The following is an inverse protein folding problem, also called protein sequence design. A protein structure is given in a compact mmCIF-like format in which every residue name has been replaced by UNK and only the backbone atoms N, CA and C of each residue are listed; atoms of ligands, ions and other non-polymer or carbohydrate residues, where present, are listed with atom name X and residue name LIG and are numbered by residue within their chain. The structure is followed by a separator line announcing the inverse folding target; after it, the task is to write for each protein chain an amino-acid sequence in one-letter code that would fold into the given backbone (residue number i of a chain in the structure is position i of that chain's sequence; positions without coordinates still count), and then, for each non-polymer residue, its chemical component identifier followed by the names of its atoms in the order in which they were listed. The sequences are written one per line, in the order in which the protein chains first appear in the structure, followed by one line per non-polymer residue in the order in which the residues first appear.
data_IF_643462307822
#
_entry.id   IF_643462307822
#
_cell.length_a   1.000
_cell.length_b   1.000
_cell.length_c   1.000
_cell.angle_alpha   90.00
_cell.angle_beta   90.00
_cell.angle_gamma   90.00
#
_symmetry.space_group_name_H-M   'P 1'
#
loop_
_entity.id
_entity.type
_entity.pdbx_description
1 polymer ?
#
# COMPACT_ATOMS: atom_id res chain seq x y z
N UNK A 1 23.26 15.95 18.32
CA UNK A 1 22.43 15.78 17.69
C UNK A 1 21.48 16.98 17.15
N UNK A 2 20.88 17.22 16.27
CA UNK A 2 20.32 18.37 15.73
C UNK A 2 18.76 17.34 15.76
N UNK A 3 17.94 18.53 16.44
CA UNK A 3 16.44 17.65 16.50
C UNK A 3 15.48 18.49 15.57
N UNK A 4 15.22 17.44 14.74
CA UNK A 4 13.83 17.61 14.00
C UNK A 4 12.78 18.52 14.25
N UNK A 5 12.05 19.20 13.88
CA UNK A 5 10.67 19.36 14.07
C UNK A 5 9.78 17.84 13.44
N UNK A 6 9.52 17.55 12.56
CA UNK A 6 9.37 16.33 11.96
C UNK A 6 10.05 15.55 11.24
N UNK A 7 10.31 14.08 11.60
CA UNK A 7 10.55 13.26 11.26
C UNK A 7 9.46 12.71 10.20
N UNK A 8 9.41 11.72 9.12
CA UNK A 8 8.21 11.20 8.28
C UNK A 8 9.16 10.40 7.57
N UNK A 9 7.95 8.82 8.17
CA UNK A 9 8.57 8.03 8.08
C UNK A 9 8.12 6.91 6.41
N UNK A 10 8.64 7.11 5.65
CA UNK A 10 8.34 6.81 4.34
C UNK A 10 7.89 7.71 3.33
N UNK A 11 8.50 7.45 1.63
CA UNK A 11 8.65 8.89 0.28
C UNK A 11 7.65 8.47 -0.50
N UNK A 12 6.53 7.50 -0.33
CA UNK A 12 5.51 7.45 -0.88
C UNK A 12 4.54 8.83 -0.94
N UNK A 13 3.56 8.71 -1.93
CA UNK A 13 2.70 9.94 -2.00
C UNK A 13 2.24 10.80 -0.81
N UNK A 14 1.71 10.04 0.16
CA UNK A 14 1.46 10.57 1.26
C UNK A 14 2.85 11.19 2.03
N UNK A 15 3.78 10.94 2.20
CA UNK A 15 5.14 11.22 2.97
C UNK A 15 5.69 12.51 2.12
N UNK A 16 5.85 12.06 0.69
CA UNK A 16 6.04 12.93 0.08
C UNK A 16 5.70 14.50 -0.02
N UNK A 17 3.70 14.61 0.13
CA UNK A 17 2.99 15.11 0.25
C UNK A 17 3.09 15.78 1.70
N UNK A 18 2.85 15.22 2.70
CA UNK A 18 3.73 15.79 4.33
C UNK A 18 5.01 16.37 3.93
N UNK A 19 5.99 16.20 3.87
CA UNK A 19 7.36 16.99 3.54
C UNK A 19 6.61 18.16 2.22
N UNK A 20 6.25 18.29 0.97
CA UNK A 20 5.79 19.46 0.57
C UNK A 20 5.13 20.45 2.06
N UNK A 21 3.94 19.70 2.71
CA UNK A 21 3.84 21.34 3.30
C UNK A 21 4.52 21.32 4.64
N UNK A 22 5.24 20.75 5.32
CA UNK A 22 6.34 20.70 6.18
C UNK A 22 7.06 21.71 5.86
N UNK A 23 7.94 21.45 4.69
CA UNK A 23 8.83 22.66 3.99
C UNK A 23 8.26 23.84 3.47
N UNK A 24 6.93 23.85 3.49
CA UNK A 24 6.09 24.93 3.21
C UNK A 24 5.69 26.05 4.68
N UNK A 25 5.57 25.27 5.91
CA UNK A 25 5.33 25.41 7.24
C UNK A 25 6.98 25.92 7.20
N UNK A 26 8.23 25.70 6.77
CA UNK A 26 9.45 26.30 7.54
C UNK A 26 10.17 24.93 8.24
N UNK A 27 9.76 23.92 8.75
CA UNK A 27 10.34 22.86 9.28
C UNK A 27 10.84 22.40 9.50
N UNK A 28 12.05 22.27 10.55
CA UNK A 28 13.21 21.50 10.05
C UNK A 28 12.74 19.78 9.88
N UNK A 29 12.67 19.55 8.62
CA UNK A 29 11.94 18.14 8.17
C UNK A 29 12.86 17.07 7.21
N UNK A 30 12.66 15.85 8.22
CA UNK A 30 13.51 14.59 7.22
C UNK A 30 12.69 13.63 6.86
N UNK A 31 12.61 13.12 5.56
CA UNK A 31 12.22 11.83 5.40
C UNK A 31 12.78 10.47 5.40
N UNK A 32 12.47 9.83 5.77
CA UNK A 32 13.32 8.79 5.83
C UNK A 32 12.80 7.66 5.18
N UNK A 33 13.07 7.46 3.37
CA UNK A 33 12.96 6.39 2.88
C UNK A 33 13.57 5.17 2.93
N UNK A 34 12.84 4.01 2.57
CA UNK A 34 13.78 2.75 3.01
C UNK A 34 14.39 2.31 1.97
N UNK A 35 13.78 2.32 0.52
CA UNK A 35 14.48 2.18 -0.76
C UNK A 35 14.60 3.27 -1.44
N UNK A 36 13.05 3.83 -2.23
CA UNK A 36 12.98 4.54 -3.59
C UNK A 36 12.07 5.40 -3.27
N UNK A 37 12.00 6.65 -3.52
CA UNK A 37 10.91 7.57 -3.21
C UNK A 37 10.01 7.20 -4.31
N UNK A 38 8.45 7.72 -4.20
CA UNK A 38 7.93 6.86 -5.28
C UNK A 38 6.40 6.64 -4.20
N UNK A 39 7.30 5.30 -3.48
CA UNK A 39 6.23 4.00 -3.21
C UNK A 39 5.69 3.54 -3.96
N UNK A 40 4.64 2.91 -3.80
CA UNK A 40 3.91 1.39 -4.72
C UNK A 40 3.12 2.03 -5.92
N UNK A 41 3.20 3.50 -5.97
CA UNK A 41 2.33 3.88 -6.85
C UNK A 41 3.38 4.13 -8.70
N UNK A 42 4.67 4.05 -7.94
CA UNK A 42 5.65 3.96 -9.05
C UNK A 42 6.01 2.63 -9.64
N UNK A 43 5.09 1.52 -9.21
CA UNK A 43 4.77 -0.23 -10.05
C UNK A 43 3.89 -0.29 -10.56
N UNK A 44 2.49 0.91 -10.70
CA UNK A 44 1.66 0.86 -10.83
C UNK A 44 2.10 0.68 -12.57
N UNK A 45 0.95 0.37 -13.38
CA UNK A 45 1.01 0.48 -14.72
C UNK A 45 0.71 1.78 -15.38
N UNK A 46 -0.76 2.22 -15.23
CA UNK A 46 -1.57 3.50 -15.85
C UNK A 46 -2.25 3.65 -14.75
N UNK A 47 -2.47 4.45 -14.30
CA UNK A 47 -3.63 5.60 -13.33
C UNK A 47 -4.34 6.67 -13.86
N UNK A 48 -5.52 6.81 -13.81
CA UNK A 48 -6.72 6.98 -14.57
C UNK A 48 -7.68 7.84 -13.54
N UNK A 49 -7.25 7.72 -12.46
CA UNK A 49 -8.25 7.93 -11.29
C UNK A 49 -7.94 8.67 -10.37
N UNK A 50 -6.55 9.70 -10.64
CA UNK A 50 -5.56 10.75 -10.06
C UNK A 50 -6.00 12.13 -10.45
N UNK A 51 -7.17 12.58 -10.28
CA UNK A 51 -7.60 14.17 -10.55
C UNK A 51 -6.55 15.06 -11.17
N UNK A 52 -6.71 15.31 -12.11
CA UNK A 52 -5.20 16.43 -12.67
C UNK A 52 -4.68 15.89 -13.60
N UNK A 53 -4.57 14.61 -13.82
CA UNK A 53 -4.56 13.83 -15.22
C UNK A 53 -5.41 12.26 -15.52
N UNK A 54 -5.93 12.57 -16.78
CA UNK A 54 -6.71 11.86 -17.61
C UNK A 54 -6.25 10.42 -17.39
N UNK A 55 -5.11 10.24 -17.64
CA UNK A 55 -3.88 9.19 -17.99
C UNK A 55 -2.69 9.38 -17.67
N UNK A 56 -1.83 8.98 -16.71
CA UNK A 56 -0.63 8.76 -16.95
C UNK A 56 0.22 7.21 -15.97
N UNK A 57 1.03 7.33 -16.11
CA UNK A 57 1.93 6.24 -15.96
C UNK A 57 2.24 6.10 -14.29
N UNK A 58 2.25 5.11 -13.66
CA UNK A 58 2.55 5.43 -12.24
C UNK A 58 3.73 5.70 -11.73
N UNK A 59 5.00 5.35 -12.04
CA UNK A 59 5.84 5.92 -12.28
C UNK A 59 6.64 7.36 -12.74
N UNK A 60 5.89 7.58 -13.85
CA UNK A 60 5.64 9.36 -14.16
C UNK A 60 4.77 10.07 -12.85
N UNK A 61 3.94 9.51 -12.64
CA UNK A 61 2.93 10.64 -11.24
C UNK A 61 4.35 10.72 -10.24
N UNK A 62 4.49 9.32 -9.56
CA UNK A 62 5.61 9.39 -8.85
C UNK A 62 7.01 10.28 -8.89
N UNK A 63 7.55 10.32 -10.14
CA UNK A 63 8.60 10.97 -10.78
C UNK A 63 8.03 12.66 -10.25
N UNK A 64 6.78 12.94 -10.77
CA UNK A 64 6.34 14.54 -10.01
C UNK A 64 5.98 14.59 -8.78
N UNK A 65 5.42 13.62 -7.79
CA UNK A 65 6.17 13.91 -6.48
C UNK A 65 7.18 14.12 -5.93
N UNK A 66 8.49 13.44 -6.52
CA UNK A 66 9.33 13.61 -5.64
C UNK A 66 9.90 14.58 -6.43
N UNK A 67 10.04 15.47 -7.13
CA UNK A 67 10.10 16.48 -8.01
C UNK A 67 9.92 17.28 -7.14
N UNK A 68 8.74 17.69 -6.95
CA UNK A 68 7.56 18.41 -5.85
C UNK A 68 8.34 18.63 -5.11
N UNK A 69 8.25 17.66 -3.68
CA UNK A 69 9.30 17.91 -2.79
C UNK A 69 10.48 18.06 -2.67
N UNK A 70 11.47 17.98 -3.53
CA UNK A 70 13.05 18.24 -3.87
C UNK A 70 13.10 19.56 -4.15
N UNK A 71 11.59 20.22 -4.77
CA UNK A 71 12.07 21.45 -5.07
C UNK A 71 11.49 22.11 -4.08
N UNK A 72 11.15 21.89 -2.93
CA UNK A 72 11.26 22.76 -1.79
C UNK A 72 12.08 22.32 -0.81
N UNK A 73 13.45 21.33 -1.61
CA UNK A 73 14.38 21.28 -0.35
C UNK A 73 13.67 20.19 0.67
N UNK A 74 13.10 19.29 0.43
CA UNK A 74 12.75 18.13 1.55
C UNK A 74 13.96 16.82 1.49
N UNK A 75 14.80 16.85 2.65
CA UNK A 75 15.97 16.05 2.68
C UNK A 75 14.95 14.50 3.06
N UNK A 76 15.57 14.06 2.12
CA UNK A 76 15.18 12.85 2.39
C UNK A 76 16.31 11.66 2.17
N UNK A 77 16.83 11.03 2.97
CA UNK A 77 17.79 10.16 3.63
C UNK A 77 16.96 8.41 3.48
N UNK A 78 17.81 7.77 2.25
CA UNK A 78 17.72 6.45 2.88
C UNK A 78 18.28 5.17 4.15
N UNK A 79 17.16 4.54 4.68
CA UNK A 79 17.38 4.06 5.79
C UNK A 79 16.21 3.11 6.43
N UNK A 80 16.28 2.01 6.63
CA UNK A 80 15.33 1.46 7.26
C UNK A 80 15.15 1.43 8.05
N UNK A 81 13.48 2.01 8.92
CA UNK A 81 12.87 2.02 9.97
C UNK A 81 12.84 0.89 10.85
N UNK A 82 13.42 0.49 11.72
CA UNK A 82 13.01 -0.73 12.96
C UNK A 82 12.51 -0.38 13.75
N UNK A 83 12.38 0.70 14.54
CA UNK A 83 12.05 1.46 15.74
C UNK A 83 11.58 2.58 15.78
N UNK A 84 10.31 3.13 16.46
CA UNK A 84 9.65 4.13 17.00
C UNK A 84 9.64 4.02 18.52
N UNK A 85 10.75 4.51 19.13
CA UNK A 85 10.90 5.02 20.46
C UNK A 85 10.19 6.14 21.24
N UNK A 86 8.93 5.95 21.80
CA UNK A 86 8.13 6.96 22.38
C UNK A 86 8.62 7.23 24.01
N UNK A 87 9.12 6.56 24.49
CA UNK A 87 9.70 6.78 25.88
C UNK A 87 9.91 7.63 26.70
N UNK A 88 10.60 8.85 25.33
CA UNK A 88 11.06 10.10 25.92
C UNK A 88 11.20 10.80 24.84
N UNK A 89 10.43 12.33 25.35
CA UNK A 89 10.79 13.29 24.52
C UNK A 89 12.04 14.03 23.98
N UNK A 90 12.67 14.43 23.08
CA UNK A 90 11.68 14.28 21.81
C UNK A 90 11.94 12.72 21.66
N UNK A 91 11.15 12.43 20.53
CA UNK A 91 11.17 11.07 19.89
C UNK A 91 12.09 10.09 19.29
N UNK A 92 12.58 9.27 19.41
CA UNK A 92 13.86 8.89 18.41
C UNK A 92 13.08 7.46 17.10
N UNK A 93 13.49 7.89 16.36
CA UNK A 93 12.83 7.60 15.30
C UNK A 93 14.34 6.27 14.75
N UNK A 94 14.87 4.94 14.85
CA UNK A 94 16.08 4.30 14.78
C UNK A 94 15.87 3.68 13.61
N UNK A 95 16.57 3.70 12.68
CA UNK A 95 16.68 3.06 11.43
C UNK A 95 18.03 2.39 11.85
N UNK A 96 18.26 1.16 10.54
CA UNK A 96 19.83 0.48 10.74
C UNK A 96 20.65 1.19 11.12
N UNK A 97 20.68 2.08 10.05
CA UNK A 97 22.20 3.12 10.23
C UNK A 97 21.91 4.04 11.04
N UNK A 98 20.93 5.02 11.02
CA UNK A 98 20.96 5.95 12.03
C UNK A 98 20.06 6.58 12.95
N UNK A 99 20.13 7.08 14.01
CA UNK A 99 18.86 7.37 14.62
C UNK A 99 18.43 8.64 14.62
N UNK A 100 17.50 9.23 14.72
CA UNK A 100 16.60 10.42 14.10
C UNK A 100 16.35 11.04 15.10
N UNK A 101 16.17 12.12 16.18
CA UNK A 101 15.36 13.01 16.86
C UNK A 101 14.59 13.70 16.95
N UNK A 102 13.65 13.75 17.15
CA UNK A 102 12.52 14.60 16.67
C UNK A 102 11.44 15.07 17.59
N UNK A 103 10.99 16.51 17.35
CA UNK A 103 9.42 16.37 18.04
C UNK A 103 8.31 15.83 17.51
N UNK A 104 8.09 15.99 16.36
CA UNK A 104 6.58 15.01 16.18
C UNK A 104 7.41 14.03 14.90
N UNK A 105 6.42 13.32 14.69
CA UNK A 105 6.34 12.30 13.59
C UNK A 105 5.30 11.52 13.20
N UNK A 106 5.60 11.78 11.88
CA UNK A 106 4.44 11.48 10.50
C UNK A 106 4.68 10.27 9.96
N UNK A 107 4.02 8.94 10.56
CA UNK A 107 3.92 7.48 9.90
C UNK A 107 3.71 7.22 8.35
N UNK A 108 4.12 7.04 7.60
CA UNK A 108 3.90 6.99 6.10
C UNK A 108 4.49 5.83 5.17
N UNK A 109 4.30 4.73 6.69
CA UNK A 109 4.99 3.69 5.80
C UNK A 109 4.23 2.79 4.80
N UNK A 110 2.64 3.11 4.71
CA UNK A 110 1.84 2.70 3.56
C UNK A 110 1.96 0.94 3.96
N UNK A 111 1.79 -0.37 2.92
CA UNK A 111 1.09 -1.30 2.79
C UNK A 111 2.45 -1.90 2.07
N UNK A 112 2.51 -3.74 2.31
CA UNK A 112 2.73 -4.15 1.09
C UNK A 112 1.41 -5.48 0.88
N UNK A 113 1.89 -6.10 -0.16
CA UNK A 113 1.52 -6.84 -0.79
C UNK A 113 1.30 -8.34 -0.20
N UNK A 114 0.61 -9.01 0.43
CA UNK A 114 0.68 -10.44 1.30
C UNK A 114 0.83 -11.25 0.04
N UNK A 115 1.64 -12.02 -0.04
CA UNK A 115 2.54 -12.94 -0.88
C UNK A 115 2.10 -14.03 -0.55
N UNK A 116 2.03 -15.05 -1.49
CA UNK A 116 2.16 -16.28 -2.00
C UNK A 116 3.22 -17.18 -0.87
N UNK A 117 4.46 -16.58 -1.23
CA UNK A 117 5.29 -17.28 -1.00
C UNK A 117 6.03 -18.54 -2.09
N UNK A 118 5.87 -18.02 -2.62
CA UNK A 118 6.04 -18.69 -4.23
C UNK A 118 6.78 -18.46 -4.95
N UNK A 119 7.36 -18.47 -6.48
CA UNK A 119 7.72 -18.26 -7.16
C UNK A 119 6.95 -17.07 -7.92
N UNK A 120 6.42 -15.99 -7.02
CA UNK A 120 6.13 -14.95 -8.01
C UNK A 120 6.54 -13.76 -8.41
N UNK A 121 7.49 -13.61 -7.34
CA UNK A 121 9.02 -12.84 -8.00
C UNK A 121 8.97 -12.83 -9.29
N UNK A 122 9.16 -13.79 -9.84
CA UNK A 122 9.50 -14.02 -11.27
C UNK A 122 8.97 -13.35 -12.34
N UNK A 123 7.58 -13.16 -11.94
CA UNK A 123 6.62 -12.83 -12.93
C UNK A 123 5.58 -11.50 -12.58
N UNK A 124 5.75 -10.90 -11.56
CA UNK A 124 5.34 -9.77 -11.48
C UNK A 124 5.55 -8.75 -12.14
N UNK A 125 4.59 -7.99 -13.03
CA UNK A 125 4.66 -7.27 -14.31
C UNK A 125 5.01 -8.42 -15.65
N UNK A 126 5.34 -9.38 -15.59
CA UNK A 126 5.27 -10.29 -16.63
C UNK A 126 3.97 -11.23 -16.64
N UNK A 127 3.00 -11.09 -15.82
CA UNK A 127 1.76 -12.10 -15.64
C UNK A 127 1.13 -12.37 -14.13
N UNK A 128 2.22 -11.65 -13.43
CA UNK A 128 1.81 -11.73 -11.79
C UNK A 128 1.61 -10.11 -11.41
N UNK A 129 -0.17 -9.72 -11.25
CA UNK A 129 -0.44 -8.64 -10.80
C UNK A 129 -0.92 -8.73 -9.12
N UNK A 130 -1.14 -7.82 -8.68
CA UNK A 130 -1.98 -7.30 -7.19
C UNK A 130 -2.85 -6.22 -7.37
N UNK A 131 -2.65 -5.33 -8.48
CA UNK A 131 -3.32 -4.86 -8.12
C UNK A 131 -4.94 -4.72 -9.56
N UNK A 132 -5.77 -5.69 -9.51
CA UNK A 132 -6.91 -5.72 -10.44
C UNK A 132 -7.16 -4.39 -11.54
N UNK A 133 -7.68 -3.19 -10.54
CA UNK A 133 -8.04 -1.96 -10.92
C UNK A 133 -6.49 -1.28 -11.80
N UNK A 134 -5.69 -1.68 -11.83
CA UNK A 134 -4.51 -0.89 -12.58
C UNK A 134 -4.22 -1.63 -14.43
N UNK A 135 -4.26 -2.83 -13.66
CA UNK A 135 -3.40 -4.12 -14.64
C UNK A 135 -4.45 -4.72 -15.63
N UNK A 136 -6.28 -4.77 -15.45
CA UNK A 136 -6.86 -5.46 -15.60
C UNK A 136 -7.16 -5.68 -16.91
N UNK A 137 -7.33 -3.82 -17.78
CA UNK A 137 -6.89 -3.67 -19.02
C UNK A 137 -6.12 -4.37 -19.97
N UNK A 138 -4.94 -4.88 -19.41
CA UNK A 138 -4.01 -5.63 -20.32
C UNK A 138 -4.44 -7.08 -20.42
N UNK A 139 -5.08 -7.77 -20.01
CA UNK A 139 -6.05 -9.21 -20.30
C UNK A 139 -7.30 -8.98 -20.80
N UNK A 140 -7.50 -8.25 -21.68
CA UNK A 140 -8.66 -7.84 -22.87
C UNK A 140 -8.87 -9.08 -23.34
N UNK A 141 -9.62 -9.92 -23.47
CA UNK A 141 -10.00 -10.90 -24.69
C UNK A 141 -8.53 -12.21 -23.81
N UNK A 142 -8.36 -12.31 -22.32
CA UNK A 142 -7.22 -13.00 -21.61
C UNK A 142 -7.96 -14.12 -21.15
N UNK A 143 -7.43 -15.06 -20.75
CA UNK A 143 -7.36 -16.01 -19.84
C UNK A 143 -7.22 -15.52 -18.49
N UNK A 144 -7.96 -15.49 -17.34
CA UNK A 144 -6.66 -14.51 -16.17
C UNK A 144 -7.12 -15.58 -14.91
N UNK A 145 -6.30 -15.87 -14.09
CA UNK A 145 -6.51 -16.72 -12.68
C UNK A 145 -7.16 -15.52 -11.80
N UNK A 146 -7.35 -15.41 -10.92
CA UNK A 146 -7.94 -14.99 -9.56
C UNK A 146 -7.56 -15.46 -8.30
N UNK A 147 -6.72 -15.41 -7.30
CA UNK A 147 -6.45 -15.91 -6.34
C UNK A 147 -6.66 -15.64 -5.50
N UNK A 148 -7.49 -16.13 -4.43
CA UNK A 148 -7.84 -15.26 -3.15
C UNK A 148 -9.20 -15.61 -2.64
N UNK A 149 -9.93 -15.28 -1.51
CA UNK A 149 -11.34 -16.07 -0.69
C UNK A 149 -12.39 -15.22 -0.56
N UNK A 150 -12.10 -13.71 -0.40
CA UNK A 150 -12.66 -12.75 0.01
C UNK A 150 -13.39 -11.39 -0.66
N UNK A 151 -13.85 -10.55 -0.39
CA UNK A 151 -14.44 -9.60 -0.95
C UNK A 151 -13.37 -8.94 -2.06
N UNK A 152 -12.37 -8.61 -1.53
CA UNK A 152 -11.20 -8.63 -2.24
C UNK A 152 -10.67 -9.14 -4.00
N UNK A 153 -11.20 -10.46 -3.68
CA UNK A 153 -11.51 -12.00 -4.95
C UNK A 153 -12.17 -11.52 -5.64
N UNK A 154 -13.27 -11.26 -5.03
CA UNK A 154 -14.55 -11.47 -6.06
C UNK A 154 -15.32 -9.99 -6.47
N UNK A 155 -14.47 -9.00 -6.21
CA UNK A 155 -14.25 -7.29 -6.41
C UNK A 155 -13.21 -7.56 -7.72
N UNK A 156 -12.06 -7.94 -7.94
CA UNK A 156 -11.06 -8.52 -8.37
C UNK A 156 -11.86 -9.21 -10.03
N UNK A 157 -12.35 -10.19 -9.86
CA UNK A 157 -13.08 -11.45 -10.48
C UNK A 157 -14.31 -10.43 -11.14
N UNK A 158 -14.97 -9.77 -10.50
CA UNK A 158 -16.00 -8.90 -10.97
C UNK A 158 -15.72 -7.68 -12.29
N UNK A 159 -14.92 -6.81 -11.55
CA UNK A 159 -13.83 -6.12 -12.35
C UNK A 159 -13.39 -7.08 -13.65
N UNK A 160 -12.40 -7.35 -13.63
CA UNK A 160 -12.36 -8.55 -14.62
C UNK A 160 -13.42 -9.29 -15.86
N UNK A 161 -14.49 -9.62 -15.18
CA UNK A 161 -15.31 -10.46 -16.10
C UNK A 161 -15.68 -9.57 -17.59
N UNK A 162 -15.95 -8.44 -17.32
CA UNK A 162 -15.94 -7.51 -18.67
C UNK A 162 -14.76 -6.88 -19.80
N UNK A 163 -13.93 -7.57 -18.80
CA UNK A 163 -12.30 -7.48 -19.64
C UNK A 163 -11.87 -8.41 -20.21
N UNK A 164 -11.80 -9.32 -19.34
CA UNK A 164 -10.82 -10.74 -19.69
C UNK A 164 -12.18 -11.49 -20.74
N UNK A 165 -11.47 -12.78 -21.46
CA UNK A 165 -12.07 -13.90 -21.96
C UNK A 165 -12.76 -14.66 -20.88
N UNK A 166 -11.51 -15.30 -20.43
CA UNK A 166 -12.42 -15.68 -18.72
C UNK A 166 -11.50 -16.01 -17.12
N UNK A 167 -12.26 -15.75 -16.41
CA UNK A 167 -11.86 -15.60 -14.97
C UNK A 167 -12.41 -16.57 -14.37
N UNK A 168 -10.74 -17.74 -14.06
CA UNK A 168 -10.73 -18.68 -12.93
C UNK A 168 -10.44 -18.12 -11.46
N UNK A 169 -11.50 -18.23 -10.55
CA UNK A 169 -10.87 -18.02 -9.22
C UNK A 169 -10.66 -19.36 -8.81
N UNK A 170 -9.67 -19.27 -7.59
CA UNK A 170 -8.94 -20.04 -7.23
C UNK A 170 -8.96 -19.64 -5.54
N UNK A 171 -9.16 -20.58 -4.60
CA UNK A 171 -9.38 -20.42 -3.30
C UNK A 171 -9.17 -21.44 -2.59
N UNK A 172 -8.20 -21.54 -1.08
CA UNK A 172 -7.77 -22.47 -0.11
C UNK A 172 -9.23 -22.86 0.47
N UNK A 173 -9.95 -22.06 0.14
CA UNK A 173 -11.78 -22.33 1.18
C UNK A 173 -13.01 -22.80 0.50
N UNK A 174 -13.82 -23.71 1.00
CA UNK A 174 -14.63 -24.33 0.32
C UNK A 174 -16.04 -23.05 0.10
N UNK A 175 -16.10 -22.30 0.85
CA UNK A 175 -16.87 -21.27 0.20
C UNK A 175 -16.01 -19.56 0.48
N UNK A 176 -16.16 -19.20 -1.06
CA UNK A 176 -15.87 -17.51 -0.60
C UNK A 176 -16.75 -16.40 0.18
N UNK A 177 -16.40 -15.44 0.52
CA UNK A 177 -16.59 -14.71 1.24
C UNK A 177 -16.65 -13.58 0.70
N UNK A 178 -18.17 -12.77 1.06
CA UNK A 178 -18.29 -11.29 0.55
C UNK A 178 -19.02 -10.71 1.76
N UNK A 179 -18.57 -8.95 1.68
CA UNK A 179 -18.68 -8.31 2.33
C UNK A 179 -20.56 -7.88 2.02
N UNK A 180 -20.70 -8.08 1.10
CA UNK A 180 -22.24 -7.81 0.53
C UNK A 180 -22.47 -9.24 -0.81
N UNK A 181 -23.42 -9.85 0.13
CA UNK A 181 -24.25 -11.23 -0.84
C UNK A 181 -24.34 -11.03 -2.04
N UNK A 182 -24.91 -9.64 -2.42
CA UNK A 182 -25.25 -9.67 -3.70
C UNK A 182 -24.04 -9.45 -4.58
N UNK A 183 -22.98 -9.92 -3.83
CA UNK A 183 -21.52 -9.99 -4.98
C UNK A 183 -21.56 -11.10 -5.53
N UNK A 184 -21.96 -12.37 -4.34
CA UNK A 184 -21.61 -13.62 -4.80
C UNK A 184 -23.00 -14.05 -5.83
N UNK A 185 -24.21 -13.21 -5.53
CA UNK A 185 -25.11 -13.56 -7.06
C UNK A 185 -24.88 -13.25 -8.08
N UNK A 186 -23.91 -11.68 -8.06
CA UNK A 186 -23.16 -11.40 -8.91
C UNK A 186 -22.08 -12.02 -10.00
N UNK A 187 -21.60 -12.46 -8.89
CA UNK A 187 -20.24 -13.87 -9.84
C UNK A 187 -20.99 -15.18 -9.81
N UNK A 188 -22.24 -15.50 -9.41
CA UNK A 188 -22.65 -16.73 -9.98
C UNK A 188 -23.55 -16.10 -11.49
N UNK A 189 -24.15 -15.12 -11.15
CA UNK A 189 -24.13 -14.83 -13.13
C UNK A 189 -23.58 -14.31 -14.00
N UNK A 190 -21.55 -14.39 -13.68
CA UNK A 190 -21.29 -14.07 -14.65
C UNK A 190 -20.48 -15.08 -15.47
N UNK A 191 -21.27 -15.34 -16.60
CA UNK A 191 -21.24 -16.50 -17.43
C UNK A 191 -20.00 -17.10 -17.58
N UNK A 192 -18.05 -16.03 -17.76
CA UNK A 192 -17.11 -16.43 -17.93
C UNK A 192 -16.27 -16.58 -16.49
N UNK A 193 -16.94 -16.79 -15.51
CA UNK A 193 -16.47 -17.16 -14.18
C UNK A 193 -16.58 -17.89 -13.71
N UNK A 194 -15.47 -18.78 -13.29
CA UNK A 194 -15.53 -20.23 -12.89
C UNK A 194 -14.43 -19.92 -11.33
N UNK A 195 -15.09 -21.40 -10.69
CA UNK A 195 -14.48 -20.70 -8.85
C UNK A 195 -14.29 -22.26 -8.79
N UNK A 196 -12.47 -22.40 -8.45
CA UNK A 196 -11.94 -23.38 -8.05
C UNK A 196 -11.81 -23.16 -6.43
N UNK A 197 -12.62 -24.26 -5.33
CA UNK A 197 -12.39 -24.55 -4.24
C UNK A 197 -11.30 -25.69 -3.49
N UNK A 198 -10.83 -25.35 -2.46
CA UNK A 198 -10.71 -26.49 -1.58
C UNK A 198 -8.96 -26.35 -2.68
N UNK A 199 -8.65 -25.55 -2.99
CA UNK A 199 -7.19 -25.77 -4.01
C UNK A 199 -5.99 -24.94 -3.23
N UNK A 200 -4.92 -25.56 -3.10
CA UNK A 200 -3.51 -25.04 -2.73
C UNK A 200 -3.09 -24.57 -4.26
N UNK A 201 -2.55 -23.38 -4.40
CA UNK A 201 -1.65 -22.87 -5.06
C UNK A 201 -0.44 -23.15 -4.80
N UNK A 202 0.51 -24.62 -5.93
CA UNK A 202 1.90 -24.86 -5.60
C UNK A 202 3.00 -23.91 -5.95
N UNK A 203 2.58 -23.84 -7.04
CA UNK A 203 3.37 -22.95 -8.33
C UNK A 203 3.00 -22.10 -9.34
N UNK A 204 3.84 -20.84 -9.88
CA UNK A 204 3.16 -20.45 -10.85
C UNK A 204 4.01 -21.02 -11.74
N UNK A 205 3.48 -20.72 -12.72
CA UNK A 205 3.67 -21.70 -14.05
C UNK A 205 4.54 -20.68 -15.34
N UNK A 206 5.13 -20.69 -16.36
CA UNK A 206 5.54 -19.58 -16.82
C UNK A 206 7.34 -20.28 -17.39
N UNK A 207 7.87 -19.83 -18.80
CA UNK A 207 8.88 -19.36 -18.52
C UNK A 207 9.45 -17.73 -18.56
N UNK A 208 9.15 -16.71 -20.08
CA UNK A 208 9.07 -15.42 -19.51
C UNK A 208 8.35 -14.68 -19.15
N UNK A 209 7.44 -14.69 -19.25
CA UNK A 209 5.79 -14.73 -18.72
C UNK A 209 4.87 -15.78 -18.06
N UNK A 210 4.06 -15.52 -17.22
CA UNK A 210 3.02 -16.68 -16.81
C UNK A 210 2.54 -17.15 -18.25
N UNK A 211 1.94 -18.52 -17.88
CA UNK A 211 1.48 -19.38 -18.60
C UNK A 211 0.16 -20.43 -17.99
N UNK A 212 0.53 -20.11 -16.48
CA UNK A 212 -0.70 -20.75 -15.59
C UNK A 212 -0.18 -20.79 -14.28
N UNK A 213 -1.45 -21.74 -13.55
CA UNK A 213 -0.57 -22.56 -11.76
C UNK A 213 -0.91 -23.63 -11.91
N UNK A 214 -0.19 -23.61 -11.11
CA UNK A 214 0.16 -25.75 -10.38
C UNK A 214 -0.85 -25.53 -9.31
N UNK A 215 -1.63 -26.07 -9.57
CA UNK A 215 -3.01 -26.45 -7.75
C UNK A 215 -2.67 -27.51 -7.46
N UNK A 216 -3.16 -28.24 -6.05
CA UNK A 216 -3.31 -29.19 -5.65
C UNK A 216 -5.00 -29.00 -5.24
N UNK A 217 -5.75 -29.79 -5.61
CA UNK A 217 -7.30 -30.29 -4.75
C UNK A 217 -7.24 -31.32 -3.96
N UNK A 218 -7.77 -31.11 -2.87
CA UNK A 218 -7.97 -32.69 -2.08
C UNK A 218 -6.88 -33.71 -2.59
N UNK A 219 -5.15 -32.94 -2.55
CA UNK A 219 -4.48 -33.95 -2.59
C UNK A 219 -3.96 -34.72 -4.39
N UNK A 220 -4.86 -34.04 -4.91
CA UNK A 220 -4.75 -34.26 -6.52
C UNK A 220 -3.72 -32.98 -7.10
N UNK A 221 -2.52 -33.13 -8.20
CA UNK A 221 -2.52 -32.33 -8.67
C UNK A 221 -2.68 -32.04 -10.00
N UNK A 222 -3.24 -30.84 -10.44
CA UNK A 222 -3.54 -30.14 -11.56
C UNK A 222 -3.13 -29.07 -12.37
N UNK A 223 -2.76 -28.33 -13.61
CA UNK A 223 -2.70 -27.32 -14.08
C UNK A 223 -3.62 -26.86 -14.78
N UNK A 224 -3.76 -25.03 -14.08
CA UNK A 224 -4.63 -24.39 -14.77
C UNK A 224 -4.14 -22.89 -15.42
N UNK A 225 -3.97 -23.12 -16.83
CA UNK A 225 -3.73 -22.19 -17.68
C UNK A 225 -4.39 -20.51 -17.55
N UNK A 226 -3.84 -19.86 -17.53
CA UNK A 226 -4.00 -18.25 -17.76
C UNK A 226 -2.95 -17.72 -18.19
N UNK A 227 -3.44 -16.11 -19.32
CA UNK A 227 -2.20 -15.25 -19.47
C UNK A 227 -1.89 -14.46 -18.47
N UNK A 228 -2.39 -14.52 -17.75
CA UNK A 228 -2.41 -13.59 -16.12
C UNK A 228 -3.05 -13.88 -14.66
N UNK A 229 -2.47 -13.84 -13.39
CA UNK A 229 -2.14 -13.97 -12.16
C UNK A 229 -2.54 -12.75 -11.90
N UNK A 230 -4.28 -12.56 -10.55
CA UNK A 230 -4.35 -11.61 -10.01
C UNK A 230 -4.49 -12.57 -8.77
N UNK A 231 -3.37 -11.84 -7.23
CA UNK A 231 -2.94 -12.21 -6.59
C UNK A 231 -3.84 -11.55 -5.84
N UNK A 232 -5.03 -11.39 -5.21
CA UNK A 232 -6.24 -10.98 -4.43
C UNK A 232 -6.51 -11.37 -2.75
N UNK A 233 -5.49 -11.31 -2.06
CA UNK A 233 -5.22 -12.05 -0.88
C UNK A 233 -5.52 -10.98 0.28
N UNK A 234 -5.09 -9.38 -0.14
CA UNK A 234 -5.71 -8.38 0.63
C UNK A 234 -3.84 -8.02 0.85
N UNK A 235 -3.56 -6.78 1.63
CA UNK A 235 -2.42 -6.04 1.96
C UNK A 235 -1.88 -6.43 3.60
N UNK A 236 -0.68 -6.35 3.79
CA UNK A 236 -0.54 -5.90 5.14
C UNK A 236 0.36 -4.42 5.34
N UNK A 237 -0.04 -4.26 6.66
CA UNK A 237 0.82 -2.67 6.77
C UNK A 237 1.84 -2.83 7.41
N UNK A 238 3.08 -2.15 6.46
CA UNK A 238 4.62 -1.67 7.34
C UNK A 238 4.25 -1.44 8.59
N UNK A 239 3.67 -1.59 9.36
CA UNK A 239 3.69 -1.31 11.13
C UNK A 239 4.67 -2.37 12.00
N UNK A 240 5.49 -3.12 11.64
CA UNK A 240 6.36 -4.00 12.13
C UNK A 240 7.18 -3.51 13.25
N UNK A 241 7.69 -1.96 12.80
CA UNK A 241 8.73 -0.68 13.59
C UNK A 241 7.69 -0.40 14.86
N UNK A 242 6.21 -0.38 14.91
CA UNK A 242 6.01 0.24 16.08
C UNK A 242 5.24 -0.54 17.10
N UNK A 243 6.23 -2.63 17.30
CA UNK A 243 6.24 -2.91 18.36
C UNK A 243 6.86 -2.13 19.41
N UNK A 244 5.96 -2.45 20.70
CA UNK A 244 6.59 -1.47 21.31
C UNK A 244 6.26 0.03 21.66
N UNK A 245 6.16 0.72 21.00
CA UNK A 245 5.97 1.86 20.62
C UNK A 245 4.82 2.75 21.46
N UNK A 246 3.92 1.86 21.64
CA UNK A 246 2.20 1.88 22.37
C UNK A 246 1.27 2.63 21.34
N UNK A 247 1.74 3.01 19.85
CA UNK A 247 0.87 3.27 18.79
C UNK A 247 -0.17 2.21 19.22
N UNK A 248 -1.50 2.97 19.07
CA UNK A 248 -2.71 1.86 18.87
C UNK A 248 -2.83 1.51 17.46
N UNK A 249 -2.90 -0.06 17.43
CA UNK A 249 -2.95 -0.81 15.78
C UNK A 249 -4.68 -1.36 16.04
N UNK A 250 -5.09 -1.23 14.67
CA UNK A 250 -6.55 -2.06 14.19
C UNK A 250 -6.72 -2.74 13.14
N UNK A 251 -6.33 -4.01 13.19
CA UNK A 251 -5.96 -5.13 12.54
C UNK A 251 -4.26 -5.27 11.77
N UNK A 252 -3.34 -4.16 12.64
CA UNK A 252 -1.93 -3.47 12.27
C UNK A 252 -1.68 -2.36 11.89
N UNK A 253 -2.63 -1.94 11.22
CA UNK A 253 -3.14 -0.66 10.87
C UNK A 253 -3.38 0.45 11.94
N UNK A 254 -2.54 1.65 11.23
CA UNK A 254 -2.60 2.15 13.02
C UNK A 254 -3.62 3.11 13.23
N UNK A 255 -4.10 3.11 13.81
CA UNK A 255 -5.65 4.18 14.33
C UNK A 255 -5.08 5.77 14.37
N UNK A 256 -5.84 6.39 13.62
CA UNK A 256 -6.21 7.61 13.80
C UNK A 256 -7.51 8.23 13.61
N UNK A 257 -7.42 9.75 14.17
CA UNK A 257 -8.75 10.39 13.75
C UNK A 257 -8.70 11.07 12.71
N UNK A 258 -9.69 11.91 12.57
CA UNK A 258 -9.84 12.73 11.17
C UNK A 258 -8.68 13.98 10.92
N UNK A 259 -8.26 13.98 12.11
CA UNK A 259 -6.69 14.86 11.94
C UNK A 259 -5.99 14.20 12.00
N UNK A 260 -5.81 12.80 11.63
CA UNK A 260 -4.80 11.99 11.46
C UNK A 260 -3.73 11.81 12.48
N UNK A 261 -4.46 12.03 13.81
CA UNK A 261 -3.79 12.06 15.15
C UNK A 261 -3.65 10.70 15.59
N UNK A 262 -2.55 9.96 15.89
CA UNK A 262 -2.75 8.64 16.71
C UNK A 262 -3.20 8.84 18.58
N UNK A 263 -3.25 7.87 19.47
CA UNK A 263 -3.04 8.14 20.95
C UNK A 263 -1.65 8.88 21.47
N UNK A 264 -1.34 8.76 20.58
CA UNK A 264 0.30 9.77 21.20
C UNK A 264 0.49 10.81 20.51
N UNK A 265 0.39 12.14 21.51
CA UNK A 265 0.14 13.33 21.01
C UNK A 265 1.64 13.88 20.24
N UNK A 266 1.70 14.45 19.28
CA UNK A 266 2.59 14.32 18.10
C UNK A 266 3.34 13.09 17.61
N UNK A 267 2.83 12.25 17.54
CA UNK A 267 2.36 11.48 16.32
C UNK A 267 1.27 11.03 15.67
N UNK A 268 1.60 10.89 13.99
CA UNK A 268 0.57 11.45 13.42
C UNK A 268 0.45 10.10 12.16
N UNK A 269 -0.53 9.76 11.51
CA UNK A 269 -0.02 8.94 10.34
C UNK A 269 -1.10 9.16 9.08
N UNK A 270 -0.54 8.97 8.32
CA UNK A 270 -1.53 9.38 6.55
C UNK A 270 -1.22 8.13 5.85
N UNK A 271 -1.92 8.42 4.72
CA UNK A 271 -1.72 7.13 3.46
C UNK A 271 -2.16 5.68 3.65
N UNK A 272 -1.75 4.47 3.19
CA UNK A 272 -2.42 2.85 3.21
C UNK A 272 -1.93 2.49 4.87
N UNK A 273 -1.01 2.97 5.63
CA UNK A 273 -0.34 2.44 6.94
C UNK A 273 -2.10 2.56 8.22
N UNK A 274 -2.87 3.67 7.26
CA UNK A 274 -4.18 3.96 8.35
C UNK A 274 -5.50 2.84 7.90
N UNK A 275 -4.87 2.22 6.82
CA UNK A 275 -6.33 1.16 6.46
C UNK A 275 -7.04 2.19 5.68
N UNK A 276 -8.37 1.42 5.08
CA UNK A 276 -9.19 1.54 4.98
C UNK A 276 -9.30 1.52 3.64
N UNK A 277 -9.54 2.99 2.32
CA UNK A 277 -9.54 2.94 0.85
C UNK A 277 -7.98 2.85 0.67
N UNK A 278 -7.42 2.13 -0.14
CA UNK A 278 -5.77 2.38 -0.60
C UNK A 278 -5.89 2.85 -1.91
N UNK A 279 -5.91 4.38 -2.07
CA UNK A 279 -5.46 5.09 -3.06
C UNK A 279 -4.72 6.08 -2.98
N UNK A 280 -4.13 6.76 -4.37
CA UNK A 280 -3.01 7.83 -4.00
C UNK A 280 -3.80 9.03 -3.46
N UNK A 281 -4.89 9.88 -4.12
CA UNK A 281 -5.78 10.95 -3.43
C UNK A 281 -5.98 10.59 -1.91
N UNK A 282 -6.76 9.94 -1.31
CA UNK A 282 -7.19 9.54 0.15
C UNK A 282 -4.97 9.72 0.71
N UNK A 283 -3.87 9.36 -0.04
CA UNK A 283 -2.53 9.13 0.44
C UNK A 283 -2.34 10.74 0.69
N UNK A 284 -2.07 11.42 -0.66
CA UNK A 284 -1.98 13.00 -0.85
C UNK A 284 -2.90 13.78 0.21
N UNK A 285 -4.31 14.07 0.26
CA UNK A 285 -5.17 14.32 1.33
C UNK A 285 -4.86 14.03 2.62
N UNK A 286 -4.48 12.96 3.48
CA UNK A 286 -4.52 12.71 4.51
C UNK A 286 -2.66 13.28 4.54
N UNK A 287 -1.80 12.78 4.02
CA UNK A 287 -0.51 13.71 4.08
C UNK A 287 -0.50 15.42 4.04
N UNK A 288 -1.41 15.55 3.86
CA UNK A 288 -1.87 17.41 4.08
C UNK A 288 -2.03 17.27 5.72
N UNK A 289 -3.10 16.76 5.89
CA UNK A 289 -3.43 16.47 7.23
C UNK A 289 -2.84 16.46 8.38
N UNK A 290 -2.04 15.29 8.18
CA UNK A 290 -0.74 14.98 9.54
C UNK A 290 -0.31 15.93 9.45
N UNK A 291 0.51 16.75 8.50
CA UNK A 291 1.14 18.02 8.60
C UNK A 291 0.55 19.37 9.47
N UNK A 292 -0.68 19.53 8.63
CA UNK A 292 -1.21 20.45 9.37
C UNK A 292 -1.90 20.46 11.13
N UNK A 293 -1.91 19.61 11.26
CA UNK A 293 -1.72 18.70 12.65
C UNK A 293 -0.76 18.78 13.21
N UNK A 294 0.20 18.23 12.52
CA UNK A 294 1.95 18.57 13.39
C UNK A 294 2.47 20.17 13.66
N UNK A 295 1.86 20.67 12.74
CA UNK A 295 2.58 22.30 12.89
C UNK A 295 1.39 22.80 13.88
N UNK A 296 0.23 22.47 13.95
CA UNK A 296 -0.70 23.05 15.21
C UNK A 296 -0.28 22.61 16.69
N UNK A 297 -0.15 21.18 16.98
CA UNK A 297 0.83 20.58 17.91
C UNK A 297 2.46 21.67 18.41
N UNK A 298 3.17 21.46 17.04
CA UNK A 298 4.63 22.42 17.32
C UNK A 298 4.50 23.39 17.90
N UNK A 299 3.31 24.34 17.42
CA UNK A 299 3.34 25.98 17.82
C UNK A 299 2.41 25.78 18.98
N UNK A 300 1.79 25.14 19.25
CA UNK A 300 1.17 24.82 20.54
C UNK A 300 2.16 23.93 21.84
N UNK A 301 3.76 23.67 21.52
CA UNK A 301 5.14 23.32 22.17
C UNK A 301 5.54 24.76 22.51
N UNK A 302 5.82 25.75 21.54
CA UNK A 302 6.50 26.31 21.56
C UNK A 302 5.42 27.79 22.04
N UNK A 303 4.74 27.87 21.86
CA UNK A 303 3.85 28.93 22.92
C UNK A 303 3.95 28.48 24.67
N UNK A 304 4.56 27.62 25.15
CA UNK A 304 4.16 26.86 26.14
C UNK A 304 5.74 27.49 26.82
N UNK A 305 6.80 28.08 26.23
CA UNK A 305 8.10 28.61 26.73
C UNK A 305 8.11 30.07 26.23
N UNK A 306 6.99 30.85 26.16
CA UNK A 306 6.94 32.36 26.16
C UNK A 306 6.29 32.78 27.28
#
# INVERSE_FOLDING_TARGET
MDVYDVVIIGGGPAGLTAGIYAMRAKLNTLCVEKEREGGKIAEAGIVENYPGFESIRGYELAERFVKHAKRFNLNIVYDNVIKLDTEERPFKVIGENNTYVTRAVVIASGTREKRLGLNEDKFIGKGVSYCTTCDAFFYLNKDVIVIGRDTPAIMSALNLKDIARRVTIITDKKELRAAERIMLDRLKEGENISVIKNAKVIEILGKEKVEGVLISVDGEERVVKGDGIFISIGHEPNSQFLEGSGVELVNGFVKVDRECKTNIEGIFACGDITGGVLQVTKAVGEGAVAVASAVKYLNKLDKGYL
#
